data_IF_460020911850
#
_entry.id   IF_460020911850
#
_cell.length_a   1.000
_cell.length_b   1.000
_cell.length_c   1.000
_cell.angle_alpha   90.00
_cell.angle_beta   90.00
_cell.angle_gamma   90.00
#
_symmetry.space_group_name_H-M   'P 1'
#
loop_
_entity.id
_entity.type
_entity.pdbx_description
1 polymer ?
#
# COMPACT_ATOMS: atom_id res chain seq x y z
N UNK A 1 0.63 -12.36 -5.37
CA UNK A 1 1.25 -12.05 -3.88
C UNK A 1 0.08 -12.08 -2.73
N UNK A 2 -0.21 -13.14 -2.14
CA UNK A 2 -1.22 -12.88 -0.91
C UNK A 2 -0.14 -13.09 0.24
N UNK A 3 1.18 -13.97 0.20
CA UNK A 3 1.64 -14.00 1.20
C UNK A 3 1.85 -12.70 2.22
N UNK A 4 1.32 -12.66 3.62
CA UNK A 4 1.91 -11.54 4.37
C UNK A 4 3.52 -11.47 4.78
N UNK A 5 3.83 -9.88 4.70
CA UNK A 5 5.22 -9.80 4.68
C UNK A 5 5.78 -9.73 6.15
N UNK A 6 7.06 -10.30 6.72
CA UNK A 6 7.68 -10.41 7.74
C UNK A 6 7.85 -8.92 7.90
N UNK A 7 8.39 -8.33 9.40
CA UNK A 7 9.19 -7.50 9.69
C UNK A 7 8.99 -7.49 11.44
N UNK A 8 9.65 -6.99 12.17
CA UNK A 8 10.08 -6.68 13.40
C UNK A 8 8.41 -6.43 14.25
N UNK A 9 7.70 -5.98 13.32
CA UNK A 9 5.78 -5.99 14.41
C UNK A 9 5.08 -7.03 13.80
N UNK A 10 5.73 -7.63 12.55
CA UNK A 10 4.91 -9.10 12.26
C UNK A 10 5.78 -10.23 11.59
N UNK A 11 4.97 -11.11 12.82
CA UNK A 11 5.89 -12.70 12.49
C UNK A 11 4.49 -13.38 11.65
N UNK A 12 5.22 -13.95 10.57
CA UNK A 12 4.37 -15.06 10.19
C UNK A 12 4.68 -16.45 10.83
N UNK A 13 3.58 -17.00 11.54
CA UNK A 13 3.62 -18.37 12.25
C UNK A 13 3.22 -19.36 11.03
N UNK A 14 2.49 -19.41 10.17
CA UNK A 14 2.17 -20.35 8.85
C UNK A 14 1.47 -19.87 7.76
N UNK A 15 1.86 -20.42 6.61
CA UNK A 15 0.67 -19.38 5.19
C UNK A 15 0.88 -20.37 4.04
N UNK A 16 -0.19 -20.72 3.73
CA UNK A 16 -0.61 -21.85 3.26
C UNK A 16 -1.30 -20.77 1.38
N UNK A 17 -1.17 -21.81 0.32
CA UNK A 17 -1.87 -20.86 -0.46
C UNK A 17 -2.43 -22.45 -2.05
N UNK A 18 -3.40 -22.92 -1.68
CA UNK A 18 -4.38 -23.95 -2.42
C UNK A 18 -5.02 -23.48 -3.63
N UNK A 19 -4.80 -24.07 -4.61
CA UNK A 19 -5.71 -23.80 -6.16
C UNK A 19 -6.55 -24.81 -6.52
N UNK A 20 -7.60 -24.40 -6.94
CA UNK A 20 -8.60 -25.61 -7.28
C UNK A 20 -8.70 -24.73 -8.93
N UNK A 21 -8.36 -25.53 -9.96
CA UNK A 21 -7.43 -27.06 -10.21
C UNK A 21 -6.10 -26.95 -9.20
N UNK A 22 -6.13 -28.24 -8.94
CA UNK A 22 -4.68 -27.89 -8.18
C UNK A 22 -3.61 -27.99 -9.66
N UNK A 23 -2.60 -26.96 -9.21
CA UNK A 23 -1.46 -26.62 -9.57
C UNK A 23 0.16 -26.44 -9.12
N UNK A 24 0.44 -27.01 -9.22
CA UNK A 24 2.10 -26.30 -9.09
C UNK A 24 2.30 -25.50 -9.08
N UNK A 25 2.96 -25.09 -7.77
CA UNK A 25 3.29 -23.46 -7.16
C UNK A 25 4.67 -23.25 -7.37
N UNK A 26 5.52 -22.33 -8.08
CA UNK A 26 7.21 -21.66 -7.51
C UNK A 26 6.64 -20.52 -6.82
N UNK A 27 7.70 -20.56 -6.35
CA UNK A 27 8.27 -18.99 -5.56
C UNK A 27 9.57 -18.27 -6.02
N UNK A 28 9.10 -16.86 -5.91
CA UNK A 28 9.97 -15.97 -6.36
C UNK A 28 10.10 -14.92 -5.48
N UNK A 29 11.21 -13.85 -5.27
CA UNK A 29 11.00 -12.40 -4.60
C UNK A 29 11.03 -11.23 -5.73
N UNK A 30 10.72 -10.37 -5.33
CA UNK A 30 10.51 -9.22 -6.55
C UNK A 30 12.05 -8.62 -6.13
N UNK A 31 11.77 -7.42 -7.09
CA UNK A 31 12.39 -6.17 -6.54
C UNK A 31 12.69 -5.70 -4.73
N UNK A 32 11.54 -5.75 -4.53
CA UNK A 32 10.99 -4.89 -3.47
C UNK A 32 11.14 -5.91 -2.01
N UNK A 33 11.59 -7.80 -2.14
CA UNK A 33 11.25 -8.83 -1.24
C UNK A 33 10.03 -9.08 -1.40
N UNK A 34 8.97 -8.82 -2.83
CA UNK A 34 7.52 -9.55 -1.80
C UNK A 34 7.87 -10.61 -2.77
N UNK A 35 6.90 -11.87 -1.61
CA UNK A 35 6.80 -13.30 -2.30
C UNK A 35 5.80 -13.21 -3.11
N UNK A 36 6.18 -13.75 -4.43
CA UNK A 36 5.77 -14.69 -5.51
C UNK A 36 5.12 -16.20 -5.67
N UNK A 37 3.78 -15.95 -5.87
CA UNK A 37 3.51 -17.63 -5.75
C UNK A 37 2.99 -17.67 -7.21
N UNK A 38 3.63 -18.57 -8.52
CA UNK A 38 3.48 -18.80 -9.63
C UNK A 38 2.89 -20.24 -10.25
N UNK A 39 1.50 -20.16 -10.21
CA UNK A 39 1.01 -21.22 -10.74
C UNK A 39 0.43 -21.66 -11.97
N UNK A 40 1.04 -22.62 -12.56
CA UNK A 40 0.96 -22.99 -13.82
C UNK A 40 -0.08 -24.08 -13.94
N UNK A 41 -1.52 -23.64 -15.13
CA UNK A 41 -2.66 -24.76 -15.31
C UNK A 41 -2.65 -25.23 -16.68
N UNK A 42 -2.24 -26.27 -16.66
CA UNK A 42 -2.69 -27.06 -17.93
C UNK A 42 -3.90 -27.61 -19.02
N UNK A 43 -4.63 -27.14 -18.05
CA UNK A 43 -5.95 -27.83 -18.46
C UNK A 43 -7.48 -26.76 -18.36
N UNK A 44 -8.27 -26.81 -19.13
CA UNK A 44 -9.76 -26.22 -19.45
C UNK A 44 -10.44 -25.89 -17.78
N UNK A 45 -10.26 -25.16 -17.53
CA UNK A 45 -11.62 -25.00 -16.56
C UNK A 45 -12.33 -24.09 -16.54
N UNK A 46 -13.83 -23.91 -16.12
CA UNK A 46 -14.89 -22.96 -16.03
C UNK A 46 -14.67 -22.31 -14.61
N UNK A 47 -13.56 -22.44 -13.67
CA UNK A 47 -13.56 -21.74 -12.40
C UNK A 47 -12.26 -22.34 -11.71
N UNK A 48 -11.48 -20.90 -11.58
CA UNK A 48 -10.05 -20.84 -10.92
C UNK A 48 -10.59 -20.13 -9.95
N UNK A 49 -9.90 -21.18 -8.35
CA UNK A 49 -10.09 -20.59 -7.01
C UNK A 49 -8.66 -21.21 -6.60
N UNK A 50 -8.13 -19.17 -5.42
CA UNK A 50 -7.20 -19.46 -5.14
C UNK A 50 -7.57 -18.93 -3.65
N UNK A 51 -7.00 -20.11 -2.97
CA UNK A 51 -7.31 -19.88 -1.44
C UNK A 51 -5.87 -19.74 -0.66
N UNK A 52 -5.73 -18.91 0.20
CA UNK A 52 -4.46 -17.96 0.69
C UNK A 52 -4.98 -18.20 2.55
N UNK A 53 -4.53 -18.68 3.21
CA UNK A 53 -4.82 -18.85 4.81
C UNK A 53 -3.09 -18.28 5.34
N UNK A 54 -3.19 -17.77 6.10
CA UNK A 54 -1.99 -17.11 6.95
C UNK A 54 -2.50 -16.90 8.33
N UNK A 55 -1.60 -17.66 9.84
CA UNK A 55 -1.74 -17.32 10.49
C UNK A 55 -0.42 -16.28 11.01
N UNK A 56 -0.53 -15.40 12.04
CA UNK A 56 0.54 -13.94 11.97
C UNK A 56 -0.02 -13.55 13.26
N UNK A 57 1.02 -13.29 14.21
CA UNK A 57 1.28 -12.39 14.95
C UNK A 57 1.48 -11.00 14.55
N UNK A 58 0.83 -9.92 15.33
CA UNK A 58 0.77 -8.54 14.88
C UNK A 58 1.30 -8.06 16.79
N UNK A 59 2.42 -7.31 16.35
CA UNK A 59 3.21 -6.68 17.75
C UNK A 59 2.90 -5.32 17.70
N UNK A 60 2.69 -4.89 16.73
CA UNK A 60 2.48 -3.11 16.37
C UNK A 60 1.65 -2.62 17.25
N UNK A 61 2.75 -1.09 17.76
CA UNK A 61 1.53 -0.52 19.28
C UNK A 61 0.37 0.50 17.78
N UNK A 62 -0.32 1.01 19.15
CA UNK A 62 -1.64 1.78 18.39
C UNK A 62 -1.05 3.39 18.70
N UNK A 63 0.34 3.45 19.14
CA UNK A 63 0.89 4.89 19.64
C UNK A 63 2.26 4.45 19.22
N UNK A 64 2.74 4.55 17.82
CA UNK A 64 4.60 4.39 17.81
C UNK A 64 4.64 4.95 18.11
N UNK A 65 6.46 5.41 18.55
CA UNK A 65 6.90 6.41 18.57
C UNK A 65 8.30 5.93 17.42
N UNK A 66 8.74 7.24 16.69
CA UNK A 66 9.65 6.76 15.73
C UNK A 66 11.07 8.19 15.55
N UNK A 67 12.09 7.18 15.96
CA UNK A 67 13.34 7.20 16.51
C UNK A 67 13.54 8.23 15.09
N UNK A 68 13.20 9.88 14.64
CA UNK A 68 13.60 10.26 13.60
C UNK A 68 15.24 10.90 14.21
N UNK A 69 16.53 10.59 12.68
CA UNK A 69 17.31 12.02 13.17
C UNK A 69 17.02 13.26 12.90
N UNK A 70 18.18 13.66 13.79
CA UNK A 70 18.15 15.26 14.14
C UNK A 70 18.19 15.98 13.03
N UNK A 71 18.92 15.37 11.92
CA UNK A 71 18.39 16.04 10.18
C UNK A 71 17.23 16.29 9.99
N UNK A 72 16.70 15.34 10.23
CA UNK A 72 15.74 15.05 9.75
C UNK A 72 14.04 15.25 10.12
N UNK A 73 14.40 15.77 11.33
CA UNK A 73 13.38 16.10 12.54
C UNK A 73 12.55 17.33 11.46
N UNK A 74 13.39 17.94 11.22
CA UNK A 74 12.47 19.14 10.15
C UNK A 74 12.71 19.35 8.69
N UNK A 75 11.85 19.75 8.15
CA UNK A 75 11.64 19.52 6.62
C UNK A 75 11.66 21.13 6.41
N UNK A 76 12.63 21.45 5.22
CA UNK A 76 13.13 20.52 4.18
C UNK A 76 14.46 19.87 5.01
N UNK A 77 14.48 18.52 4.79
CA UNK A 77 16.04 17.90 4.90
C UNK A 77 16.27 16.97 3.49
N UNK A 78 17.53 17.35 3.89
CA UNK A 78 18.30 15.89 2.67
C UNK A 78 18.80 14.60 3.08
N UNK A 79 18.25 13.38 2.34
CA UNK A 79 18.47 12.32 1.93
C UNK A 79 20.17 12.04 1.79
N UNK A 80 21.12 11.48 2.61
CA UNK A 80 22.49 11.25 2.33
C UNK A 80 22.57 10.59 1.04
N UNK A 81 23.71 10.25 0.23
CA UNK A 81 24.26 9.69 -1.04
C UNK A 81 23.66 8.60 -1.17
N UNK A 82 24.24 7.95 -0.19
CA UNK A 82 23.64 6.26 -0.51
C UNK A 82 21.85 5.97 0.02
N UNK A 83 21.22 6.78 0.83
CA UNK A 83 19.91 6.45 0.60
C UNK A 83 19.01 7.27 0.01
N UNK A 84 19.70 8.26 -0.96
CA UNK A 84 18.99 8.56 -2.46
C UNK A 84 19.26 7.63 -3.52
N UNK A 85 20.18 6.87 -3.18
CA UNK A 85 20.85 5.68 -4.41
C UNK A 85 19.78 4.53 -3.90
N UNK A 86 19.53 4.61 -3.15
CA UNK A 86 18.90 3.26 -2.98
C UNK A 86 17.43 3.69 -3.05
N UNK A 87 16.81 4.45 -1.91
CA UNK A 87 16.01 4.84 -2.88
C UNK A 87 15.37 5.03 -4.19
N UNK A 88 15.92 5.39 -4.58
CA UNK A 88 16.34 5.52 -6.09
C UNK A 88 14.44 5.91 -6.87
N UNK A 89 14.06 5.13 -7.45
CA UNK A 89 12.40 5.74 -8.24
C UNK A 89 11.68 5.75 -7.27
N UNK A 90 11.87 5.72 -5.98
CA UNK A 90 11.01 5.59 -4.94
C UNK A 90 10.90 7.21 -4.32
N UNK A 91 11.78 7.92 -4.77
CA UNK A 91 11.96 9.96 -4.56
C UNK A 91 11.41 10.29 -5.55
N UNK A 92 10.83 9.53 -6.99
CA UNK A 92 10.08 10.07 -8.43
C UNK A 92 8.72 10.05 -8.34
N UNK A 93 8.27 11.35 -8.37
CA UNK A 93 6.67 11.26 -9.01
C UNK A 93 6.64 10.29 -10.20
N UNK A 94 5.19 9.41 -9.80
CA UNK A 94 5.16 8.36 -11.25
C UNK A 94 3.82 9.24 -12.54
N UNK A 95 3.72 9.78 -11.81
CA UNK A 95 2.47 10.81 -12.68
C UNK A 95 2.97 12.12 -13.16
N UNK A 96 2.51 12.57 -14.47
CA UNK A 96 2.39 13.97 -14.54
C UNK A 96 1.59 14.84 -13.85
N UNK A 97 2.45 15.63 -13.79
CA UNK A 97 1.49 17.15 -12.54
C UNK A 97 1.50 18.85 -13.21
N UNK A 98 1.08 18.56 -15.03
CA UNK A 98 1.51 19.40 -16.02
C UNK A 98 0.48 20.68 -15.28
N UNK A 99 -0.07 20.92 -15.24
CA UNK A 99 -0.75 22.05 -14.28
C UNK A 99 -1.09 22.06 -13.08
N UNK A 100 0.34 21.38 -12.13
CA UNK A 100 1.01 21.89 -10.94
C UNK A 100 0.04 21.74 -9.77
N UNK A 101 -0.97 21.08 -10.21
CA UNK A 101 -2.25 20.62 -9.16
C UNK A 101 -1.78 19.95 -8.47
N UNK A 102 -1.17 19.16 -8.19
CA UNK A 102 -0.13 18.35 -7.35
C UNK A 102 0.33 18.84 -6.00
N UNK A 103 1.22 19.59 -7.09
CA UNK A 103 2.13 20.11 -6.52
C UNK A 103 1.75 21.18 -5.40
N UNK A 104 1.13 21.96 -6.14
CA UNK A 104 0.03 23.10 -5.68
C UNK A 104 -0.34 22.87 -4.15
N UNK A 105 -0.94 21.22 -4.00
CA UNK A 105 -2.12 20.79 -2.96
C UNK A 105 -0.93 20.43 -2.12
N UNK A 106 0.10 19.74 -2.15
CA UNK A 106 0.83 18.97 -1.51
C UNK A 106 2.13 20.41 -0.99
N UNK A 107 2.20 21.11 -1.48
CA UNK A 107 2.92 22.37 -0.94
C UNK A 107 2.48 22.95 -0.02
N UNK A 108 0.82 22.98 0.20
CA UNK A 108 -0.36 24.02 0.79
C UNK A 108 -0.13 23.40 2.19
N UNK A 109 0.68 21.99 2.78
CA UNK A 109 0.63 21.58 4.09
C UNK A 109 1.86 22.32 4.49
N UNK A 110 2.83 22.80 3.99
CA UNK A 110 4.06 23.13 4.36
C UNK A 110 3.92 24.62 4.81
N UNK A 111 3.47 24.67 6.04
CA UNK A 111 2.92 25.85 6.97
C UNK A 111 3.89 26.54 7.52
N UNK A 112 5.38 26.23 7.29
CA UNK A 112 6.74 27.06 7.66
C UNK A 112 7.87 26.48 7.25
N UNK A 113 9.00 27.27 7.46
CA UNK A 113 10.52 27.06 7.02
C UNK A 113 11.02 27.19 8.44
N UNK A 114 11.73 26.24 8.69
CA UNK A 114 11.81 24.70 8.87
C UNK A 114 10.15 24.17 9.26
N UNK A 115 9.72 22.94 9.18
CA UNK A 115 8.44 22.55 9.50
C UNK A 115 8.78 21.14 9.93
N UNK A 116 8.05 20.74 11.28
CA UNK A 116 8.17 19.22 11.68
C UNK A 116 7.80 18.17 11.22
N UNK A 117 8.91 17.59 10.05
CA UNK A 117 8.74 16.33 9.26
C UNK A 117 7.88 15.70 9.70
N UNK A 118 7.42 14.91 10.71
CA UNK A 118 6.36 14.03 11.44
C UNK A 118 4.85 15.36 11.48
N UNK A 119 4.90 16.20 11.86
CA UNK A 119 3.79 17.40 11.55
C UNK A 119 3.30 17.15 10.13
N UNK A 120 4.13 17.58 9.46
CA UNK A 120 3.95 17.72 7.94
C UNK A 120 3.31 16.36 7.23
N UNK A 121 3.68 15.52 7.87
CA UNK A 121 3.38 14.08 6.65
C UNK A 121 1.78 13.54 7.74
N UNK A 122 1.77 13.89 8.74
CA UNK A 122 0.53 13.75 9.15
C UNK A 122 -0.36 14.47 8.76
N UNK A 123 0.02 15.38 8.35
CA UNK A 123 -0.87 16.67 7.97
C UNK A 123 -1.68 16.57 6.75
N UNK A 124 -0.35 16.14 6.03
CA UNK A 124 -0.63 15.61 4.55
C UNK A 124 -1.86 14.00 4.41
N UNK A 125 -1.14 13.38 5.31
CA UNK A 125 -2.44 12.21 5.45
C UNK A 125 -3.82 12.25 5.82
N UNK A 126 -3.74 12.99 7.01
CA UNK A 126 -5.20 13.79 7.01
C UNK A 126 -5.85 14.78 5.77
N UNK A 127 -5.22 15.40 4.98
CA UNK A 127 -5.44 16.00 4.07
C UNK A 127 -6.16 15.65 3.02
N UNK A 128 -5.22 14.06 2.31
CA UNK A 128 -6.54 13.01 1.44
C UNK A 128 -7.68 12.97 1.43
N UNK A 129 -8.05 12.38 2.65
CA UNK A 129 -9.45 12.27 3.10
C UNK A 129 -10.67 13.26 4.17
N UNK A 130 -9.89 14.77 4.01
CA UNK A 130 -10.33 16.07 3.93
C UNK A 130 -10.67 16.65 2.79
N UNK A 131 -9.80 16.13 1.61
CA UNK A 131 -10.26 16.93 0.67
C UNK A 131 -11.00 15.76 -0.62
N UNK A 132 -11.11 14.26 -0.34
CA UNK A 132 -11.68 13.63 -0.71
C UNK A 132 -12.43 12.46 -0.31
N UNK A 133 -13.65 12.41 -0.61
CA UNK A 133 -14.59 11.48 0.17
C UNK A 133 -14.33 10.19 -0.25
N UNK A 134 -14.21 8.93 0.70
CA UNK A 134 -14.49 7.81 0.49
C UNK A 134 -15.43 7.14 -0.89
N UNK A 135 -15.22 6.52 -1.67
CA UNK A 135 -16.29 6.01 -2.57
C UNK A 135 -15.42 4.56 -2.92
N UNK A 136 -16.22 3.32 -2.39
CA UNK A 136 -15.85 2.44 -2.72
C UNK A 136 -15.49 1.85 -4.73
N UNK A 137 -14.96 1.41 -5.38
CA UNK A 137 -14.67 1.77 -7.05
C UNK A 137 -14.34 0.30 -7.21
N UNK A 138 -15.24 -0.75 -7.86
CA UNK A 138 -14.71 -1.72 -8.82
C UNK A 138 -13.46 -1.33 -9.85
N UNK A 139 -13.92 -0.99 -9.94
CA UNK A 139 -12.68 -0.33 -11.37
C UNK A 139 -11.86 -0.83 -11.29
N UNK A 140 -10.81 -1.27 -12.42
CA UNK A 140 -9.05 -1.95 -12.44
C UNK A 140 -8.88 -0.39 -12.65
N UNK A 141 -7.29 -0.68 -12.06
CA UNK A 141 -6.43 0.18 -11.48
C UNK A 141 -6.58 1.41 -10.41
N UNK A 142 -5.99 2.56 -10.55
CA UNK A 142 -5.99 3.66 -10.06
C UNK A 142 -6.36 4.76 -10.49
N UNK A 143 -7.12 5.91 -10.02
CA UNK A 143 -7.22 7.21 -10.47
C UNK A 143 -5.66 8.33 -10.57
N UNK A 144 -5.44 9.09 -10.96
CA UNK A 144 -4.13 9.90 -10.77
C UNK A 144 -4.37 10.51 -10.03
N UNK A 145 -3.46 10.76 -9.61
CA UNK A 145 -3.21 12.17 -8.18
C UNK A 145 -4.37 13.43 -8.53
N UNK A 146 -4.32 13.83 -9.63
CA UNK A 146 -4.41 15.08 -10.30
C UNK A 146 -6.28 14.79 -10.19
N UNK A 147 -6.96 13.61 -10.91
CA UNK A 147 -7.92 12.94 -11.03
C UNK A 147 -9.03 12.97 -9.56
N UNK A 148 -8.00 12.29 -8.86
CA UNK A 148 -8.32 12.23 -7.30
C UNK A 148 -8.76 13.36 -6.63
N UNK A 149 -8.21 14.42 -6.93
CA UNK A 149 -8.16 15.76 -6.57
C UNK A 149 -9.45 16.64 -6.91
N UNK A 150 -9.67 16.25 -8.33
CA UNK A 150 -10.84 16.92 -9.29
C UNK A 150 -11.99 16.66 -8.53
N UNK A 151 -12.53 14.96 -9.02
CA UNK A 151 -13.48 14.30 -8.43
C UNK A 151 -13.60 14.74 -7.14
N UNK A 152 -12.51 15.10 -6.03
CA UNK A 152 -13.27 14.76 -4.65
C UNK A 152 -13.55 13.67 -4.05
N UNK A 153 -13.27 12.48 -4.60
CA UNK A 153 -13.93 10.96 -4.11
C UNK A 153 -12.45 10.04 -4.48
N UNK A 154 -12.59 8.81 -4.25
CA UNK A 154 -11.71 8.07 -4.20
C UNK A 154 -11.95 6.60 -3.53
N UNK A 155 -11.24 5.72 -3.27
CA UNK A 155 -11.31 4.27 -3.34
C UNK A 155 -9.41 4.63 -2.21
N UNK A 156 -9.25 3.64 -1.40
CA UNK A 156 -8.04 3.04 -0.47
C UNK A 156 -6.75 3.16 -1.36
N UNK A 157 -7.09 2.62 -2.43
CA UNK A 157 -6.01 2.69 -3.32
C UNK A 157 -5.65 4.34 -4.27
N UNK A 158 -6.99 5.31 -4.29
CA UNK A 158 -6.63 6.53 -5.06
C UNK A 158 -6.31 7.18 -4.27
N UNK A 159 -6.37 6.81 -2.38
CA UNK A 159 -5.86 7.41 -1.65
C UNK A 159 -4.48 7.38 -1.06
N UNK A 160 -4.37 5.99 -1.54
CA UNK A 160 -2.65 5.85 -1.04
C UNK A 160 -1.65 6.62 -2.42
N UNK A 161 -2.34 6.48 -3.33
CA UNK A 161 -1.82 6.80 -4.38
C UNK A 161 -1.43 8.64 -4.35
N UNK A 162 -2.55 9.06 -4.26
CA UNK A 162 -2.52 10.52 -3.97
C UNK A 162 -1.55 11.11 -2.84
N UNK A 163 -1.60 9.97 -1.51
CA UNK A 163 -0.64 10.66 -0.90
C UNK A 163 0.99 9.87 -1.47
N UNK A 164 1.55 8.89 -1.59
CA UNK A 164 2.39 8.85 -2.41
C UNK A 164 3.45 9.56 -3.10
N UNK A 165 2.73 9.80 -4.44
CA UNK A 165 2.73 11.53 -5.09
C UNK A 165 2.89 12.31 -4.21
N UNK A 166 2.40 12.98 -3.55
CA UNK A 166 2.45 14.21 -2.82
C UNK A 166 3.44 14.23 -2.08
N UNK A 167 3.70 13.07 -1.13
CA UNK A 167 5.07 12.80 -0.47
C UNK A 167 6.10 12.87 -1.36
N UNK A 168 6.34 12.05 -2.36
CA UNK A 168 7.88 12.20 -3.37
C UNK A 168 7.37 13.42 -4.39
N UNK A 169 6.33 14.45 -4.38
CA UNK A 169 6.65 15.90 -4.93
C UNK A 169 7.38 16.65 -3.75
N UNK A 170 7.02 16.29 -2.57
CA UNK A 170 7.84 17.38 -1.46
C UNK A 170 9.70 16.65 -1.10
N UNK A 171 9.61 15.60 -1.95
CA UNK A 171 11.14 15.11 -1.61
C UNK A 171 11.04 13.91 -1.27
N UNK A 172 10.17 13.15 -0.33
CA UNK A 172 10.14 11.77 0.30
C UNK A 172 10.09 11.06 -0.49
N UNK A 173 11.03 10.07 0.04
CA UNK A 173 11.19 8.37 -0.46
C UNK A 173 9.89 7.67 0.03
N UNK A 174 9.10 7.52 -1.14
CA UNK A 174 7.37 6.89 -0.33
C UNK A 174 7.26 5.97 -1.76
N UNK A 175 6.84 5.09 -0.46
CA UNK A 175 6.00 3.68 -1.74
C UNK A 175 4.61 3.12 -1.00
N UNK A 176 3.90 2.34 -1.79
CA UNK A 176 2.38 2.10 -1.96
C UNK A 176 2.59 0.75 -1.14
N UNK A 177 1.75 0.57 -0.48
CA UNK A 177 1.67 -0.47 0.09
C UNK A 177 -0.09 -1.59 -0.09
N UNK A 178 0.09 -3.21 -0.34
CA UNK A 178 -1.41 -3.63 -0.57
C UNK A 178 -0.96 -4.99 0.55
N UNK A 179 -2.43 -4.97 0.71
CA UNK A 179 -2.69 -5.75 2.26
C UNK A 179 -3.87 -6.13 2.62
N UNK A 180 -4.15 -6.20 3.78
CA UNK A 180 -5.13 -6.41 4.68
C UNK A 180 -5.32 -5.23 5.97
N UNK A 181 -6.63 -4.97 5.79
CA UNK A 181 -7.18 -4.33 7.64
C UNK A 181 -7.71 -5.81 8.50
N UNK A 182 -7.31 -5.44 9.60
CA UNK A 182 -8.57 -6.01 10.82
C UNK A 182 -8.60 -5.11 11.55
N UNK A 183 -10.54 -5.26 11.60
CA UNK A 183 -11.12 -4.05 12.17
C UNK A 183 -12.00 -5.26 13.05
N UNK A 184 -11.59 -5.06 14.39
CA UNK A 184 -12.68 -6.09 15.69
C UNK A 184 -14.14 -5.67 15.33
N UNK A 185 -14.40 -4.28 15.09
CA UNK A 185 -15.72 -3.96 14.93
C UNK A 185 -16.19 -4.63 14.06
N UNK A 186 -15.66 -4.95 12.94
CA UNK A 186 -16.38 -5.56 11.59
C UNK A 186 -16.95 -7.10 11.99
N UNK A 187 -18.08 -7.70 11.32
CA UNK A 187 -18.23 -9.25 10.95
C UNK A 187 -16.62 -9.58 10.69
N UNK A 188 -16.19 -10.96 10.64
CA UNK A 188 -15.08 -11.97 10.12
C UNK A 188 -15.09 -11.64 8.96
N UNK A 189 -15.89 -11.65 8.24
CA UNK A 189 -16.17 -12.47 6.81
C UNK A 189 -16.84 -10.48 5.98
N UNK A 190 -16.66 -9.21 6.63
CA UNK A 190 -16.47 -8.35 6.21
C UNK A 190 -14.86 -7.57 5.73
N UNK A 191 -14.14 -8.42 5.94
CA UNK A 191 -12.22 -8.12 5.52
C UNK A 191 -12.42 -7.80 3.98
N UNK A 192 -11.97 -6.63 4.37
CA UNK A 192 -11.23 -6.15 2.81
C UNK A 192 -9.93 -5.91 2.09
N UNK A 193 -9.37 -6.25 1.04
CA UNK A 193 -8.09 -5.71 0.54
C UNK A 193 -8.05 -4.42 0.81
N UNK A 194 -6.96 -3.85 1.51
CA UNK A 194 -6.22 -2.25 1.66
C UNK A 194 -5.69 -2.00 1.14
N UNK A 195 -5.14 -0.61 0.81
CA UNK A 195 -4.26 0.07 0.48
C UNK A 195 -3.71 1.25 1.19
N UNK A 196 -2.21 1.29 1.63
CA UNK A 196 -1.64 2.69 1.86
C UNK A 196 -0.22 2.73 1.52
N UNK A 197 0.57 3.58 2.30
CA UNK A 197 1.77 4.04 1.99
C UNK A 197 2.58 3.76 3.14
N UNK A 198 3.85 4.14 2.77
CA UNK A 198 4.55 3.83 3.54
C UNK A 198 5.87 5.33 2.86
N UNK A 199 6.52 6.02 4.02
CA UNK A 199 7.61 7.33 4.12
C UNK A 199 9.00 6.98 4.52
N UNK A 200 10.02 6.81 3.74
CA UNK A 200 11.35 6.58 4.36
C UNK A 200 11.79 7.92 5.16
N UNK A 201 11.61 7.84 6.53
CA UNK A 201 12.43 9.12 7.28
C UNK A 201 13.86 8.65 7.87
N UNK A 202 14.78 9.54 7.54
CA UNK A 202 16.37 8.88 8.40
C UNK A 202 15.94 8.82 9.68
N UNK A 203 16.86 7.67 10.28
CA UNK A 203 16.18 7.22 11.60
C UNK A 203 15.45 6.13 12.36
N UNK A 204 14.29 6.62 11.63
CA UNK A 204 13.16 6.04 11.56
C UNK A 204 13.01 5.04 10.98
N UNK A 205 13.55 4.87 9.45
CA UNK A 205 13.20 4.20 8.52
C UNK A 205 11.52 4.30 7.72
N UNK A 206 10.71 3.11 7.32
CA UNK A 206 9.88 3.17 6.95
C UNK A 206 8.36 3.17 7.65
N UNK A 207 8.17 4.52 7.74
CA UNK A 207 6.94 4.90 8.84
C UNK A 207 5.24 4.88 7.62
N UNK A 208 4.65 4.34 8.35
CA UNK A 208 3.29 3.50 7.43
C UNK A 208 1.89 4.81 7.99
N UNK A 209 1.57 5.12 7.17
CA UNK A 209 0.55 5.92 6.68
C UNK A 209 -0.54 5.43 6.38
N UNK A 210 -1.82 5.42 6.46
CA UNK A 210 -3.09 5.27 6.08
C UNK A 210 -4.16 6.49 5.86
N UNK A 211 -3.84 6.64 4.34
CA UNK A 211 -4.93 8.45 4.50
C UNK A 211 -6.23 7.58 4.38
N UNK A 212 -6.87 6.69 4.51
CA UNK A 212 -8.28 6.60 4.63
C UNK A 212 -8.77 6.77 5.64
N UNK A 213 -8.07 6.13 6.66
CA UNK A 213 -8.26 5.80 8.08
C UNK A 213 -7.77 7.11 8.62
N UNK A 214 -7.06 7.92 8.38
CA UNK A 214 -6.28 8.66 9.05
C UNK A 214 -5.23 8.53 9.84
N UNK A 215 -4.50 7.16 9.91
CA UNK A 215 -4.10 6.58 11.03
C UNK A 215 -2.19 6.25 10.29
N UNK A 216 -1.85 6.43 11.70
CA UNK A 216 -0.23 6.47 11.30
C UNK A 216 0.75 5.48 12.05
N UNK A 217 1.36 4.54 12.00
CA UNK A 217 2.08 3.25 12.19
C UNK A 217 0.63 1.95 11.86
N UNK A 218 1.19 0.78 12.23
CA UNK A 218 0.75 -0.41 11.14
C UNK A 218 -0.31 -1.36 12.40
N UNK A 219 -0.77 -1.03 13.62
CA UNK A 219 -1.05 -1.70 14.38
C UNK A 219 -2.50 -2.82 14.08
N UNK A 220 -3.15 -2.39 13.18
CA UNK A 220 -4.00 -3.25 12.72
C UNK A 220 -4.12 -3.56 11.35
N UNK A 221 -2.68 -3.40 9.95
CA UNK A 221 -2.70 -3.40 8.94
C UNK A 221 -1.46 -4.92 9.02
N UNK A 222 -2.20 -5.30 7.81
CA UNK A 222 -1.72 -6.96 7.12
C UNK A 222 -0.48 -6.89 6.13
N UNK A 223 0.65 -5.94 6.33
CA UNK A 223 1.44 -5.92 4.42
C UNK A 223 1.46 -6.82 4.09
N UNK A 224 1.65 -7.30 2.66
CA UNK A 224 1.10 -8.26 1.53
C UNK A 224 2.50 -8.09 0.44
N UNK A 225 2.72 -6.64 0.13
CA UNK A 225 3.56 -6.07 -1.18
C UNK A 225 3.50 -4.40 -0.48
N UNK A 226 4.89 -4.41 -1.37
CA UNK A 226 4.87 -2.90 -1.21
C UNK A 226 5.43 -2.71 -2.89
N UNK A 227 5.63 -1.52 -3.14
CA UNK A 227 5.85 -1.09 -4.20
C UNK A 227 6.12 0.36 -4.84
N UNK A 228 6.65 0.57 -5.77
CA UNK A 228 6.85 1.93 -6.25
C UNK A 228 5.03 2.61 -6.65
N UNK A 229 4.62 1.22 -7.39
CA UNK A 229 3.18 1.33 -8.15
C UNK A 229 2.58 0.59 -7.89
N UNK A 230 1.11 0.77 -7.58
CA UNK A 230 0.27 -0.45 -7.46
C UNK A 230 -0.07 -1.40 -7.94
N UNK A 231 0.04 -0.96 -9.59
CA UNK A 231 0.30 -2.05 -10.37
C UNK A 231 1.23 -3.05 -10.20
N UNK A 232 1.96 -2.92 -9.33
CA UNK A 232 3.32 -4.00 -9.18
C UNK A 232 3.21 -4.13 -8.14
N UNK A 233 2.16 -4.46 -7.20
CA UNK A 233 1.93 -4.94 -5.64
C UNK A 233 -0.04 -5.35 -6.06
N UNK A 234 -0.16 -6.02 -7.00
CA UNK A 234 -1.48 -6.65 -7.45
C UNK A 234 -1.59 -7.79 -7.01
N UNK A 235 -2.66 -7.93 -5.68
CA UNK A 235 -2.76 -9.50 -5.65
C UNK A 235 -2.70 -10.77 -6.14
N UNK A 236 -3.34 -10.99 -7.35
CA UNK A 236 -3.57 -11.90 -8.57
C UNK A 236 -3.68 -10.79 -9.81
N UNK A 237 -2.73 -11.48 -10.64
CA UNK A 237 -2.91 -11.51 -11.89
C UNK A 237 -2.06 -12.49 -12.64
N UNK A 238 -2.61 -12.59 -13.93
CA UNK A 238 -2.23 -13.32 -14.63
C UNK A 238 -2.87 -13.38 -16.23
N UNK A 239 -2.27 -14.54 -17.03
CA UNK A 239 -2.96 -14.65 -18.34
C UNK A 239 -3.50 -16.23 -18.45
N UNK A 240 -4.70 -16.49 -19.27
CA UNK A 240 -5.26 -17.31 -19.40
C UNK A 240 -5.50 -17.58 -21.02
N UNK A 241 -5.34 -19.00 -21.61
CA UNK A 241 -5.98 -19.13 -23.19
C UNK A 241 -7.20 -19.37 -23.23
N UNK A 242 -7.83 -18.38 -24.14
CA UNK A 242 -9.26 -18.05 -24.62
C UNK A 242 -9.58 -17.04 -25.44
N UNK A 243 -10.89 -16.72 -25.02
CA UNK A 243 -11.45 -15.60 -26.30
C UNK A 243 -12.11 -14.79 -24.61
N UNK A 244 -11.85 -13.16 -24.68
CA UNK A 244 -11.60 -11.88 -23.34
C UNK A 244 -13.29 -12.09 -22.94
N UNK A 245 -14.18 -12.47 -23.75
CA UNK A 245 -15.70 -13.25 -23.37
C UNK A 245 -15.47 -14.02 -22.43
N UNK A 246 -14.87 -14.73 -21.97
CA UNK A 246 -14.24 -16.08 -21.52
C UNK A 246 -14.59 -15.65 -19.59
N UNK A 247 -13.91 -14.77 -19.81
CA UNK A 247 -13.80 -14.45 -17.95
C UNK A 247 -15.19 -13.80 -18.31
N UNK A 248 -15.41 -14.10 -16.97
CA UNK A 248 -16.94 -13.64 -16.45
C UNK A 248 -16.61 -13.17 -15.37
N UNK A 249 -16.14 -13.20 -14.48
CA UNK A 249 -16.06 -12.20 -13.06
C UNK A 249 -14.70 -12.50 -12.23
N UNK A 250 -14.56 -11.58 -11.58
CA UNK A 250 -13.59 -11.94 -10.08
C UNK A 250 -14.54 -11.77 -9.09
N UNK A 251 -14.26 -12.80 -8.30
CA UNK A 251 -14.81 -12.39 -6.68
C UNK A 251 -13.55 -12.48 -5.75
N UNK A 252 -13.45 -11.49 -4.98
CA UNK A 252 -12.51 -11.43 -3.91
C UNK A 252 -13.14 -11.63 -2.81
N UNK A 253 -12.92 -12.77 -1.63
CA UNK A 253 -13.55 -12.73 -0.01
C UNK A 253 -12.09 -12.69 0.98
N UNK A 254 -12.06 -11.90 1.60
CA UNK A 254 -11.08 -11.86 3.40
C UNK A 254 -11.67 -11.90 4.42
N UNK A 255 -11.07 -12.57 4.60
CA UNK A 255 -11.75 -12.96 6.29
C UNK A 255 -10.53 -12.37 7.54
N UNK A 256 -10.20 -12.10 8.09
CA UNK A 256 -9.62 -11.40 9.36
C UNK A 256 -10.07 -11.63 10.67
N UNK A 257 -9.27 -12.64 11.26
CA UNK A 257 -10.05 -12.72 12.75
C UNK A 257 -8.86 -13.13 14.09
N UNK A 258 -8.93 -12.64 15.03
CA UNK A 258 -8.24 -12.59 15.96
C UNK A 258 -8.60 -14.08 16.31
N UNK A 259 -7.01 -14.35 16.99
CA UNK A 259 -7.31 -16.13 17.55
C UNK A 259 -7.18 -15.63 19.28
N UNK A 260 -7.51 -16.26 20.14
CA UNK A 260 -7.48 -15.84 21.49
C UNK A 260 -6.45 -16.61 22.00
#
# INVERSE_FOLDING_TARGET
MLRPRESHELRLVSSEIVTSPTAPISWAQDVFGNTIATAGFSGESDRLVIESTATLELTSTAWPVFPIAASAINYPFFYSEDERTDLGALLRPQYPDSMGRLWSWATSFVRSNPTDTLALLKDLNAGVSATASYMAREDEGTQTPARTLDLGRGCCRDFAVLFVEAARTLGFGARIVSGYVFNPTLPADAGTTHAWAEVFVPGAGWITFDPTNRQMGGFNLIPVAVARDLFQAMPVSGIFTGANTDQIGLKVMVRVTEQA
#
